data_IF_451601822587
#
_entry.id   IF_451601822587
#
_cell.length_a   1.000
_cell.length_b   1.000
_cell.length_c   1.000
_cell.angle_alpha   90.00
_cell.angle_beta   90.00
_cell.angle_gamma   90.00
#
_symmetry.space_group_name_H-M   'P 1'
#
loop_
_entity.id
_entity.type
_entity.pdbx_description
1 polymer ?
#
# COMPACT_ATOMS: atom_id res chain seq x y z
N UNK A 1 -6.88 -18.29 -21.99
CA UNK A 1 -5.30 -19.03 -21.26
C UNK A 1 -5.64 -19.24 -19.67
N UNK A 2 -5.48 -20.41 -19.18
CA UNK A 2 -5.22 -20.19 -18.02
C UNK A 2 -4.78 -19.33 -17.18
N UNK A 3 -4.96 -18.68 -16.32
CA UNK A 3 -3.89 -17.66 -15.55
C UNK A 3 -3.08 -18.79 -14.37
N UNK A 4 -3.35 -19.65 -14.14
CA UNK A 4 -2.39 -20.80 -13.84
C UNK A 4 -0.76 -21.17 -13.79
N UNK A 5 -1.15 -20.94 -15.08
CA UNK A 5 0.58 -21.57 -15.67
C UNK A 5 1.35 -20.17 -15.52
N UNK A 6 1.07 -19.14 -15.55
CA UNK A 6 2.23 -17.49 -15.59
C UNK A 6 2.81 -17.51 -14.58
N UNK A 7 4.30 -17.43 -14.71
CA UNK A 7 5.16 -17.07 -13.84
C UNK A 7 4.67 -15.59 -12.92
N UNK A 8 4.83 -15.56 -11.95
CA UNK A 8 4.83 -14.05 -11.26
C UNK A 8 4.72 -12.91 -11.95
N UNK A 9 6.07 -13.15 -12.71
CA UNK A 9 6.31 -12.21 -13.76
C UNK A 9 5.09 -11.45 -14.90
N UNK A 10 5.08 -12.71 -15.25
CA UNK A 10 3.83 -12.66 -16.73
C UNK A 10 2.19 -12.29 -15.38
N UNK A 11 1.94 -12.66 -14.68
CA UNK A 11 1.16 -11.68 -13.75
C UNK A 11 1.43 -10.29 -13.59
N UNK A 12 2.34 -9.95 -13.32
CA UNK A 12 2.82 -8.71 -12.61
C UNK A 12 2.21 -7.80 -13.87
N UNK A 13 3.19 -8.26 -15.10
CA UNK A 13 3.18 -7.61 -16.41
C UNK A 13 1.49 -7.42 -16.93
N UNK A 14 0.97 -8.76 -17.23
CA UNK A 14 -0.41 -8.91 -18.15
C UNK A 14 -1.67 -8.41 -17.14
N UNK A 15 -1.34 -8.27 -15.64
CA UNK A 15 -2.56 -7.80 -14.76
C UNK A 15 -2.62 -6.62 -14.16
N UNK A 16 -1.25 -7.10 -12.95
CA UNK A 16 -1.21 -6.14 -11.62
C UNK A 16 -1.03 -4.73 -12.23
N UNK A 17 -0.20 -4.39 -13.56
CA UNK A 17 0.61 -3.31 -13.74
C UNK A 17 -0.50 -2.91 -14.47
N UNK A 18 -1.31 -3.25 -15.73
CA UNK A 18 -2.64 -2.22 -16.00
C UNK A 18 -3.01 -2.32 -15.17
N UNK A 19 -3.58 -3.36 -13.86
CA UNK A 19 -4.73 -2.52 -12.86
C UNK A 19 -4.40 -1.47 -11.90
N UNK A 20 -2.69 -1.36 -12.24
CA UNK A 20 -2.47 -0.49 -11.30
C UNK A 20 -2.69 0.83 -11.95
N UNK A 21 -2.63 1.09 -13.11
CA UNK A 21 -2.79 2.19 -14.55
C UNK A 21 -4.07 2.24 -14.06
N UNK A 22 -5.40 1.22 -14.02
CA UNK A 22 -6.12 1.53 -14.32
C UNK A 22 -7.14 2.08 -12.97
N UNK A 23 -6.33 2.24 -12.09
CA UNK A 23 -6.66 2.32 -11.03
C UNK A 23 -5.85 4.17 -10.79
N UNK A 24 -5.77 4.79 -12.01
CA UNK A 24 -5.54 5.91 -12.27
C UNK A 24 -4.03 6.37 -11.75
N UNK A 25 -2.96 5.38 -11.29
CA UNK A 25 -1.77 5.58 -10.86
C UNK A 25 -1.08 5.49 -12.10
N UNK A 26 -0.06 6.74 -12.34
CA UNK A 26 0.91 7.13 -13.50
C UNK A 26 2.21 6.14 -13.19
N UNK A 27 1.99 5.26 -14.13
CA UNK A 27 3.29 4.04 -14.13
C UNK A 27 4.84 4.65 -14.27
N UNK A 28 5.02 5.58 -14.77
CA UNK A 28 6.46 6.28 -15.07
C UNK A 28 6.85 6.85 -14.30
N UNK A 29 5.37 7.91 -13.27
CA UNK A 29 6.06 8.54 -12.21
C UNK A 29 5.82 8.71 -10.99
N UNK A 30 5.13 7.77 -10.54
CA UNK A 30 4.28 6.93 -9.61
C UNK A 30 4.66 5.88 -8.89
N UNK A 31 4.82 4.98 -10.22
CA UNK A 31 5.22 3.47 -9.48
C UNK A 31 6.73 3.20 -9.87
N UNK A 32 7.08 2.23 -8.55
CA UNK A 32 8.42 1.78 -8.80
C UNK A 32 8.45 0.04 -8.62
N UNK A 33 8.98 -0.81 -9.57
CA UNK A 33 8.85 -2.02 -9.78
C UNK A 33 9.81 -2.71 -9.06
N UNK A 34 10.01 -3.81 -8.04
CA UNK A 34 11.22 -4.77 -7.70
C UNK A 34 11.79 -3.68 -6.95
N UNK A 35 11.25 -2.88 -5.82
CA UNK A 35 11.96 -1.91 -5.22
C UNK A 35 13.08 -2.40 -3.60
N UNK A 36 14.16 -2.54 -3.26
CA UNK A 36 14.76 -3.25 -2.36
C UNK A 36 14.63 -1.95 -0.82
N UNK A 37 13.31 -2.47 0.23
CA UNK A 37 12.75 -1.91 0.54
C UNK A 37 13.90 -1.70 2.08
N UNK A 38 14.95 -2.49 1.74
CA UNK A 38 16.04 -2.65 3.20
C UNK A 38 17.21 -2.76 2.92
N UNK A 39 18.08 -2.61 3.58
CA UNK A 39 19.80 -2.91 2.84
C UNK A 39 20.28 -4.86 3.01
N UNK A 40 19.05 -5.17 3.95
CA UNK A 40 19.21 -6.85 4.25
C UNK A 40 19.94 -5.96 5.88
N UNK A 41 19.71 -7.07 6.94
CA UNK A 41 20.36 -7.81 8.06
C UNK A 41 21.67 -7.74 8.42
N UNK A 42 22.47 -7.40 8.68
CA UNK A 42 23.79 -8.18 9.24
C UNK A 42 23.29 -9.02 10.20
N UNK A 43 23.25 -10.78 10.22
CA UNK A 43 23.70 -11.74 11.46
C UNK A 43 24.83 -11.54 11.65
N UNK A 44 25.66 -11.84 12.79
CA UNK A 44 26.86 -12.39 13.53
C UNK A 44 26.62 -13.68 14.58
N UNK A 45 26.65 -14.71 14.32
CA UNK A 45 26.88 -15.71 15.63
C UNK A 45 28.29 -15.90 15.38
N UNK A 46 29.20 -15.86 16.82
CA UNK A 46 29.90 -15.66 17.10
C UNK A 46 31.61 -15.32 16.05
N UNK A 47 32.23 -16.02 15.47
CA UNK A 47 32.85 -15.64 14.25
C UNK A 47 32.63 -15.47 12.84
N UNK A 48 31.30 -16.35 12.81
CA UNK A 48 30.42 -16.28 11.38
C UNK A 48 29.41 -15.17 11.86
N UNK A 49 29.76 -14.03 10.14
CA UNK A 49 28.97 -13.30 9.61
C UNK A 49 28.23 -13.40 8.36
N UNK A 50 26.85 -13.12 8.31
CA UNK A 50 26.05 -13.27 7.09
C UNK A 50 25.06 -12.04 7.24
N UNK A 51 24.90 -11.71 5.73
CA UNK A 51 23.87 -10.46 5.42
C UNK A 51 22.39 -11.16 4.38
N UNK A 52 21.94 -11.30 5.47
CA UNK A 52 20.32 -11.58 5.07
C UNK A 52 19.66 -10.63 3.96
N UNK A 53 19.64 -11.02 2.63
CA UNK A 53 18.68 -10.67 1.50
C UNK A 53 18.07 -9.36 1.82
N UNK A 54 17.87 -8.26 1.16
CA UNK A 54 17.24 -7.28 1.53
C UNK A 54 15.45 -7.67 1.31
N UNK A 55 14.68 -7.10 2.13
CA UNK A 55 13.61 -7.01 1.63
C UNK A 55 13.18 -6.55 0.20
N UNK A 56 12.35 -6.93 -0.31
CA UNK A 56 12.12 -6.12 -1.71
C UNK A 56 10.40 -6.41 -1.89
N UNK A 57 10.65 -5.43 -2.27
CA UNK A 57 8.31 -5.54 -3.18
C UNK A 57 8.42 -5.22 -4.28
N UNK A 58 7.25 -6.13 -4.82
CA UNK A 58 7.10 -5.66 -6.33
C UNK A 58 6.42 -4.57 -6.78
N UNK A 59 5.99 -3.85 -6.11
CA UNK A 59 5.58 -2.41 -6.51
C UNK A 59 5.46 -1.05 -5.07
N UNK A 60 6.44 -0.52 -5.14
CA UNK A 60 5.60 0.30 -4.16
C UNK A 60 5.19 2.06 -5.08
N UNK A 61 4.03 2.39 -4.69
CA UNK A 61 2.72 3.33 -5.03
C UNK A 61 3.51 4.74 -4.19
N UNK A 62 3.76 5.72 -5.16
CA UNK A 62 4.16 7.21 -4.44
C UNK A 62 3.43 8.14 -4.72
N UNK A 63 2.90 8.40 -3.47
CA UNK A 63 1.60 9.75 -4.35
C UNK A 63 2.41 10.73 -4.73
N UNK A 64 3.74 11.13 -4.29
CA UNK A 64 4.79 12.44 -4.90
C UNK A 64 5.97 11.90 -4.75
N UNK A 65 6.58 12.55 -5.66
CA UNK A 65 8.28 12.17 -5.64
C UNK A 65 8.59 12.19 -4.33
N UNK A 66 9.21 10.85 -4.10
CA UNK A 66 9.82 10.12 -3.07
C UNK A 66 8.82 10.16 -1.58
N UNK A 67 7.59 10.39 -2.06
CA UNK A 67 6.54 10.26 -0.95
C UNK A 67 5.72 8.46 -1.28
N UNK A 68 6.34 7.31 -0.86
CA UNK A 68 5.86 5.96 -0.47
C UNK A 68 4.47 5.97 0.21
N UNK A 69 3.15 5.79 -0.14
CA UNK A 69 1.96 5.46 0.82
C UNK A 69 1.66 3.84 0.41
N UNK A 70 1.56 3.08 -0.44
CA UNK A 70 1.48 1.86 -0.51
C UNK A 70 2.80 1.01 -0.99
N UNK A 71 2.76 -0.27 -0.75
CA UNK A 71 3.30 -1.60 -1.25
C UNK A 71 2.71 -2.83 -1.82
N UNK A 72 2.56 -3.29 -2.72
CA UNK A 72 1.84 -3.90 -3.86
C UNK A 72 2.90 -5.42 -3.84
N UNK A 73 2.13 -6.54 -3.13
CA UNK A 73 3.09 -7.92 -3.39
C UNK A 73 2.34 -8.56 -4.55
N UNK A 74 3.17 -9.00 -5.24
CA UNK A 74 2.34 -10.03 -6.28
C UNK A 74 2.34 -11.48 -5.44
N UNK A 75 1.30 -12.43 -5.90
CA UNK A 75 1.63 -13.48 -5.94
C UNK A 75 1.36 -14.66 -6.80
N UNK A 76 1.37 -15.87 -7.15
CA UNK A 76 1.67 -16.59 -8.17
C UNK A 76 -0.31 -17.23 -7.66
N UNK A 77 -0.85 -17.33 -9.25
CA UNK A 77 -2.22 -17.90 -8.85
C UNK A 77 -2.58 -19.24 -9.12
N UNK A 78 -1.51 -20.07 -8.31
CA UNK A 78 -1.75 -21.47 -7.76
C UNK A 78 -2.98 -21.56 -6.58
N UNK A 79 -3.03 -20.32 -5.56
CA UNK A 79 -3.82 -19.93 -4.54
C UNK A 79 -5.09 -20.76 -4.64
N UNK A 80 -6.20 -21.85 -4.19
CA UNK A 80 -7.32 -21.85 -4.29
C UNK A 80 -8.91 -20.94 -3.99
N UNK A 81 -9.37 -20.55 -4.66
CA UNK A 81 -10.28 -19.89 -4.99
C UNK A 81 -11.26 -18.98 -3.68
N UNK A 82 -11.09 -20.11 -3.23
CA UNK A 82 -11.46 -20.05 -1.35
C UNK A 82 -10.52 -18.52 -0.96
N UNK A 83 -9.32 -19.01 -0.94
CA UNK A 83 -8.07 -18.50 -0.50
C UNK A 83 -8.56 -16.71 -0.87
N UNK A 84 -8.65 -16.59 -2.12
CA UNK A 84 -8.33 -15.54 -3.19
C UNK A 84 -9.94 -14.60 -2.71
N UNK A 85 -11.34 -15.65 -2.45
CA UNK A 85 -12.48 -14.61 -2.13
C UNK A 85 -12.20 -14.41 -0.92
N UNK A 86 -11.09 -14.93 -0.35
CA UNK A 86 -11.54 -14.60 1.79
C UNK A 86 -10.31 -13.26 1.72
N UNK A 87 -9.57 -13.52 0.66
CA UNK A 87 -8.48 -11.86 0.82
C UNK A 87 -9.27 -10.86 0.19
N UNK A 88 -10.03 -10.55 -1.14
CA UNK A 88 -10.42 -10.08 -1.60
C UNK A 88 -11.50 -9.50 -0.06
N UNK A 89 -12.76 -9.82 0.24
CA UNK A 89 -13.23 -9.62 1.03
C UNK A 89 -12.74 -9.28 2.08
N UNK A 90 -11.75 -9.50 2.88
CA UNK A 90 -11.03 -8.23 3.93
C UNK A 90 -10.38 -7.13 3.49
N UNK A 91 -9.76 -7.06 2.19
CA UNK A 91 -9.42 -5.77 1.78
C UNK A 91 -10.66 -4.96 1.82
N UNK A 92 -11.99 -5.40 1.16
CA UNK A 92 -13.00 -4.63 1.09
C UNK A 92 -13.31 -4.68 2.40
N UNK A 93 -13.21 -4.92 3.47
CA UNK A 93 -14.10 -4.71 4.99
C UNK A 93 -12.76 -3.99 5.81
N UNK A 94 -11.19 -3.79 4.95
CA UNK A 94 -10.39 -2.65 5.47
C UNK A 94 -10.68 -1.48 4.96
N UNK A 95 -11.25 -1.46 3.64
CA UNK A 95 -11.41 -0.62 3.01
C UNK A 95 -12.24 0.61 3.47
N UNK A 96 -13.47 -0.36 3.53
CA UNK A 96 -14.63 0.41 4.29
C UNK A 96 -14.13 0.81 5.47
N UNK A 97 -13.22 0.33 6.25
CA UNK A 97 -13.24 1.02 7.68
C UNK A 97 -11.85 2.05 7.68
N UNK A 98 -11.26 2.46 6.68
CA UNK A 98 -10.54 3.55 6.01
C UNK A 98 -11.20 4.63 5.92
N UNK A 99 -12.73 4.55 5.05
CA UNK A 99 -13.16 5.03 4.54
C UNK A 99 -14.32 6.08 5.92
N UNK A 100 -14.70 5.34 6.73
CA UNK A 100 -15.55 5.37 7.79
C UNK A 100 -14.57 6.11 9.25
N UNK A 101 -13.24 5.82 9.16
CA UNK A 101 -11.99 6.71 9.96
C UNK A 101 -11.53 7.69 9.35
N UNK A 102 -11.81 7.91 7.94
CA UNK A 102 -11.73 9.57 7.13
C UNK A 102 -12.60 10.42 7.44
N UNK A 103 -13.89 9.85 7.30
CA UNK A 103 -14.87 10.45 7.71
C UNK A 103 -15.17 11.14 8.96
N UNK A 104 -15.12 9.82 10.11
CA UNK A 104 -14.61 10.70 11.79
C UNK A 104 -13.76 11.90 12.11
N UNK A 105 -12.69 11.81 10.73
CA UNK A 105 -11.44 13.01 11.26
C UNK A 105 -12.08 14.45 11.04
N UNK A 106 -12.42 14.16 9.30
CA UNK A 106 -13.12 15.17 8.76
C UNK A 106 -14.24 15.75 9.56
N UNK A 107 -14.92 14.92 10.30
CA UNK A 107 -15.79 15.69 11.06
C UNK A 107 -15.36 16.54 12.78
N UNK A 108 -14.73 15.70 12.69
CA UNK A 108 -13.43 16.43 14.30
C UNK A 108 -12.74 17.35 13.82
N UNK A 109 -12.32 17.53 12.12
CA UNK A 109 -11.41 18.47 12.23
C UNK A 109 -12.47 20.15 11.84
N UNK A 110 -13.97 19.80 11.30
CA UNK A 110 -14.53 20.43 10.96
C UNK A 110 -14.98 21.35 12.70
N UNK A 111 -15.37 20.41 13.58
CA UNK A 111 -16.02 21.11 14.91
C UNK A 111 -15.10 21.73 15.73
N UNK A 112 -13.01 21.36 15.67
CA UNK A 112 -12.38 21.88 15.87
C UNK A 112 -12.39 23.26 15.53
N UNK A 113 -12.32 23.69 14.25
CA UNK A 113 -12.57 25.06 13.32
C UNK A 113 -13.55 25.80 14.21
N UNK A 114 -14.68 25.26 13.96
CA UNK A 114 -16.02 26.20 14.85
C UNK A 114 -15.49 26.65 16.31
N UNK A 115 -15.08 25.77 16.78
CA UNK A 115 -14.60 26.04 18.48
C UNK A 115 -13.63 26.78 18.79
N UNK A 116 -12.84 26.67 17.73
CA UNK A 116 -11.24 27.96 17.58
C UNK A 116 -12.20 28.76 16.82
N UNK A 117 -13.26 29.51 16.47
CA UNK A 117 -13.73 30.61 15.94
C UNK A 117 -14.74 31.17 16.77
N UNK A 118 -15.46 30.23 17.58
CA UNK A 118 -16.01 30.69 18.80
C UNK A 118 -15.01 30.89 19.89
N UNK A 119 -14.10 30.80 20.19
CA UNK A 119 -13.11 30.83 21.13
C UNK A 119 -12.73 32.20 20.58
N UNK A 120 -11.84 32.53 19.79
CA UNK A 120 -12.06 34.23 19.60
C UNK A 120 -12.64 34.89 19.80
N UNK A 121 -13.71 34.90 18.86
CA UNK A 121 -15.19 36.12 19.27
C UNK A 121 -15.13 35.97 20.58
N UNK A 122 -14.86 34.69 21.66
CA UNK A 122 -15.20 35.19 23.15
C UNK A 122 -14.31 35.97 23.93
N UNK A 123 -12.84 36.20 23.06
CA UNK A 123 -11.32 36.76 23.32
C UNK A 123 -11.51 38.44 22.88
N UNK A 124 -12.22 38.08 22.28
CA UNK A 124 -12.50 39.85 21.47
C UNK A 124 -13.23 41.12 22.12
N UNK A 125 -14.52 40.13 22.54
CA UNK A 125 -15.44 41.26 23.35
C UNK A 125 -15.03 41.39 25.02
#
# INVERSE_FOLDING_TARGET
MDKKTFSERDICTKYITPAIEQAGWNIKSQVREEVSLTDGRVIVRGRMHTRIRPLRADYVLNYQKNQPIAVVEAKDNKHSLREQHEIVQKVDELMALCDRLKEHLSEADEIRLQLAEASIFAALK
#
